data_IF_733642675112
#
_entry.id   IF_733642675112
#
_cell.length_a   1.000
_cell.length_b   1.000
_cell.length_c   1.000
_cell.angle_alpha   90.00
_cell.angle_beta   90.00
_cell.angle_gamma   90.00
#
_symmetry.space_group_name_H-M   'P 1'
#
loop_
_entity.id
_entity.type
_entity.pdbx_description
1 polymer ?
#
# COMPACT_ATOMS: atom_id res chain seq x y z
N UNK A 1 -1.75 -44.96 10.32
CA UNK A 1 -0.99 -43.86 10.69
C UNK A 1 -1.86 -42.56 10.01
N UNK A 2 -1.26 -41.56 10.65
CA UNK A 2 -1.85 -40.14 10.42
C UNK A 2 -0.78 -38.82 10.11
N UNK A 3 -0.83 -38.28 8.92
CA UNK A 3 -0.17 -37.33 8.97
C UNK A 3 -0.07 -36.18 9.54
N UNK A 4 1.27 -36.08 10.36
CA UNK A 4 0.77 -34.88 10.76
C UNK A 4 2.38 -33.32 10.75
N UNK A 5 1.82 -32.60 10.80
CA UNK A 5 2.57 -31.47 10.64
C UNK A 5 4.16 -31.59 11.50
N UNK A 6 5.28 -31.97 10.96
CA UNK A 6 6.48 -32.45 11.30
C UNK A 6 6.46 -33.81 12.43
N UNK A 7 5.65 -34.21 11.65
CA UNK A 7 5.48 -35.89 12.89
C UNK A 7 4.30 -36.73 12.18
N UNK A 8 4.69 -37.97 12.84
CA UNK A 8 3.52 -39.16 11.94
C UNK A 8 2.78 -39.57 13.63
N UNK A 9 1.34 -39.64 13.37
CA UNK A 9 0.12 -40.32 14.40
C UNK A 9 0.44 -41.51 14.00
N UNK A 10 0.64 -42.49 15.18
CA UNK A 10 0.66 -43.88 14.83
C UNK A 10 -0.27 -44.53 15.84
N UNK A 11 -1.53 -45.46 15.23
CA UNK A 11 -2.82 -46.00 16.20
C UNK A 11 -2.62 -46.96 16.16
N UNK A 12 -2.96 -48.01 17.17
CA UNK A 12 -2.62 -49.66 17.09
C UNK A 12 -4.27 -49.99 17.18
N UNK A 13 -4.65 -51.48 17.15
CA UNK A 13 -5.45 -52.34 17.99
C UNK A 13 -4.80 -53.09 19.02
N UNK A 14 -5.22 -53.56 19.70
CA UNK A 14 -4.87 -54.83 20.90
C UNK A 14 -6.02 -56.00 20.52
N UNK A 15 -5.50 -57.02 20.16
CA UNK A 15 -6.26 -58.36 19.44
C UNK A 15 -6.96 -59.23 20.77
N UNK A 16 -7.77 -59.57 20.64
CA UNK A 16 -8.67 -60.50 21.78
C UNK A 16 -7.67 -61.44 22.34
N UNK A 17 -7.72 -61.40 23.73
CA UNK A 17 -6.50 -62.36 24.73
C UNK A 17 -5.65 -61.54 24.78
N UNK A 18 -5.17 -60.06 24.70
CA UNK A 18 -4.19 -59.51 25.03
C UNK A 18 -3.74 -58.72 26.54
N UNK A 19 -4.75 -59.05 27.37
CA UNK A 19 -4.88 -58.42 28.81
C UNK A 19 -3.84 -59.01 29.77
N UNK A 20 -3.14 -59.94 28.67
CA UNK A 20 -1.99 -60.18 29.88
C UNK A 20 -0.31 -59.08 29.12
N UNK A 21 -0.90 -58.18 28.21
CA UNK A 21 0.17 -57.98 27.84
C UNK A 21 0.53 -56.68 28.85
N UNK A 22 1.98 -56.41 29.37
CA UNK A 22 2.51 -55.29 30.03
C UNK A 22 2.66 -53.66 29.19
N UNK A 23 2.74 -54.34 28.35
CA UNK A 23 3.68 -53.13 27.31
C UNK A 23 3.71 -52.96 25.57
N UNK A 24 3.38 -52.54 24.67
CA UNK A 24 3.88 -52.39 23.35
C UNK A 24 4.92 -51.88 23.21
N UNK A 25 5.92 -52.53 22.49
CA UNK A 25 7.15 -52.17 21.82
C UNK A 25 6.92 -51.51 20.56
N UNK A 26 7.14 -50.32 19.95
CA UNK A 26 6.79 -49.76 19.10
C UNK A 26 8.41 -49.46 17.77
N UNK A 27 8.82 -49.77 16.93
CA UNK A 27 9.41 -50.03 16.23
C UNK A 27 9.64 -49.21 15.08
N UNK A 28 10.60 -48.57 14.26
CA UNK A 28 10.47 -48.49 12.80
C UNK A 28 12.03 -48.31 12.16
N UNK A 29 11.79 -47.97 10.86
CA UNK A 29 12.51 -47.96 10.05
C UNK A 29 12.62 -46.76 8.78
N UNK A 30 13.18 -46.42 7.99
CA UNK A 30 13.11 -45.61 6.94
C UNK A 30 12.87 -46.43 5.50
N UNK A 31 13.16 -47.79 5.32
CA UNK A 31 12.71 -48.87 4.53
C UNK A 31 11.99 -49.67 5.04
N UNK A 32 11.69 -51.00 4.30
CA UNK A 32 10.64 -51.90 4.53
C UNK A 32 11.41 -53.01 5.19
N UNK A 33 12.32 -53.49 5.49
CA UNK A 33 13.00 -54.46 6.17
C UNK A 33 13.01 -54.30 7.70
N UNK A 34 12.15 -55.30 8.49
CA UNK A 34 12.30 -55.42 9.52
C UNK A 34 13.55 -55.38 10.50
N UNK A 35 14.43 -56.25 10.00
CA UNK A 35 15.82 -56.50 10.30
C UNK A 35 16.67 -55.16 10.80
N UNK A 36 15.91 -54.05 9.73
CA UNK A 36 16.96 -52.47 9.63
C UNK A 36 16.28 -51.63 10.65
N UNK A 37 15.15 -52.62 11.77
CA UNK A 37 14.40 -51.20 12.42
C UNK A 37 14.77 -51.02 13.28
N UNK A 38 14.63 -49.75 14.00
CA UNK A 38 15.33 -49.54 15.09
C UNK A 38 13.99 -49.23 16.31
N UNK A 39 14.00 -49.52 17.56
CA UNK A 39 13.03 -49.33 18.42
C UNK A 39 13.16 -47.58 18.87
N UNK A 40 11.52 -47.25 18.90
CA UNK A 40 11.05 -45.93 18.98
C UNK A 40 11.05 -45.82 20.12
N UNK A 41 10.18 -46.61 20.71
CA UNK A 41 9.91 -46.23 22.43
C UNK A 41 8.78 -48.16 22.90
N UNK A 42 8.81 -47.65 24.05
CA UNK A 42 8.18 -48.38 25.18
C UNK A 42 6.94 -48.06 25.58
N UNK A 43 5.25 -48.57 25.18
CA UNK A 43 4.35 -48.26 25.63
C UNK A 43 3.47 -49.02 26.22
N UNK A 44 3.12 -48.55 27.71
CA UNK A 44 2.22 -49.50 28.42
C UNK A 44 1.16 -50.25 28.26
N UNK A 45 0.46 -50.70 28.20
CA UNK A 45 -0.90 -51.41 28.21
C UNK A 45 -1.79 -50.49 28.89
N UNK A 46 -2.89 -50.05 28.54
CA UNK A 46 -3.84 -50.18 27.05
C UNK A 46 -3.44 -49.21 26.39
N UNK A 47 -1.80 -48.57 26.34
CA UNK A 47 -1.27 -47.22 25.37
C UNK A 47 -1.73 -47.76 24.05
N UNK A 48 -2.68 -47.17 22.95
CA UNK A 48 -2.81 -47.67 21.89
C UNK A 48 -2.44 -46.33 20.76
N UNK A 49 -1.63 -45.09 21.09
CA UNK A 49 -1.39 -44.31 20.17
C UNK A 49 -0.37 -43.36 20.78
N UNK A 50 1.01 -43.18 19.94
CA UNK A 50 2.07 -42.31 19.48
C UNK A 50 2.28 -41.58 18.29
N UNK A 51 2.96 -40.29 18.75
CA UNK A 51 3.21 -39.49 17.80
C UNK A 51 4.31 -39.41 17.69
N UNK A 52 5.37 -39.55 16.44
CA UNK A 52 6.65 -39.41 16.19
C UNK A 52 7.03 -37.66 15.85
N UNK A 53 7.36 -36.60 16.35
CA UNK A 53 7.70 -35.71 16.13
C UNK A 53 9.09 -35.16 15.89
N UNK A 54 9.32 -33.88 15.40
CA UNK A 54 10.93 -33.45 14.73
C UNK A 54 10.80 -33.93 13.51
N UNK A 55 9.84 -34.07 12.61
CA UNK A 55 10.05 -35.27 11.39
C UNK A 55 10.23 -33.96 10.48
N UNK A 56 11.15 -34.04 9.23
CA UNK A 56 11.15 -33.07 8.06
C UNK A 56 9.68 -33.63 7.10
N UNK A 57 9.33 -32.36 6.53
CA UNK A 57 8.32 -31.82 5.66
C UNK A 57 8.66 -33.11 4.60
N UNK A 58 7.40 -34.24 4.21
CA UNK A 58 7.79 -35.68 3.64
C UNK A 58 8.11 -36.74 4.26
N UNK A 59 8.73 -36.42 5.02
CA UNK A 59 9.67 -37.90 5.75
C UNK A 59 8.67 -39.11 6.10
N UNK A 60 9.01 -40.11 5.53
CA UNK A 60 8.30 -41.10 5.53
C UNK A 60 9.47 -42.52 6.34
N UNK A 61 8.56 -42.88 6.89
CA UNK A 61 9.01 -44.41 8.04
C UNK A 61 7.73 -45.43 7.84
N UNK A 62 8.54 -46.29 8.04
CA UNK A 62 7.39 -47.64 8.13
C UNK A 62 7.71 -48.13 9.64
N UNK A 63 6.36 -48.78 10.40
CA UNK A 63 6.33 -49.27 11.13
C UNK A 63 5.82 -50.48 11.94
N UNK A 64 6.38 -51.45 12.63
CA UNK A 64 6.05 -52.19 13.71
C UNK A 64 5.51 -52.14 15.08
N UNK A 65 5.25 -53.05 15.31
CA UNK A 65 4.80 -52.99 16.99
C UNK A 65 4.70 -54.60 17.30
N UNK A 66 5.20 -55.02 18.75
CA UNK A 66 5.48 -56.06 19.25
C UNK A 66 4.55 -55.83 20.48
N UNK A 67 3.63 -56.99 20.95
CA UNK A 67 3.27 -57.21 22.83
C UNK A 67 4.75 -57.77 23.58
N UNK A 68 4.43 -57.15 24.89
CA UNK A 68 5.14 -57.72 25.75
C UNK A 68 4.66 -58.60 26.50
N UNK A 69 4.03 -59.38 27.35
CA UNK A 69 3.67 -59.71 28.51
C UNK A 69 4.19 -59.64 29.77
N UNK A 70 3.45 -59.67 31.05
CA UNK A 70 4.01 -59.36 32.18
C UNK A 70 4.96 -60.53 32.89
N UNK A 71 4.86 -61.60 32.18
CA UNK A 71 6.25 -62.28 32.35
C UNK A 71 7.14 -62.07 31.67
N UNK A 72 7.30 -61.20 30.83
CA UNK A 72 8.77 -61.14 29.79
C UNK A 72 8.58 -61.60 28.10
N UNK A 73 7.70 -62.58 27.78
CA UNK A 73 7.34 -62.86 26.73
C UNK A 73 7.45 -61.91 25.50
N UNK A 74 8.25 -61.81 24.53
CA UNK A 74 8.05 -61.02 23.50
C UNK A 74 6.59 -61.78 22.72
N UNK A 75 5.88 -60.98 22.22
CA UNK A 75 4.67 -61.89 21.20
C UNK A 75 5.83 -61.08 19.73
N UNK A 76 4.88 -61.93 18.51
CA UNK A 76 4.96 -61.66 17.02
C UNK A 76 5.22 -60.06 17.00
N UNK A 77 6.39 -59.35 15.85
CA UNK A 77 5.62 -57.90 15.24
C UNK A 77 4.70 -58.24 14.38
N UNK A 78 4.06 -57.31 13.97
CA UNK A 78 2.92 -56.74 13.21
C UNK A 78 3.54 -55.49 13.17
N UNK A 79 3.07 -55.19 11.29
CA UNK A 79 2.61 -56.14 10.57
C UNK A 79 3.42 -57.53 10.22
N UNK A 80 3.07 -58.47 9.90
CA UNK A 80 4.20 -59.44 8.99
C UNK A 80 4.42 -59.03 7.81
N UNK A 81 5.71 -59.49 7.04
CA UNK A 81 5.48 -60.10 5.72
C UNK A 81 4.61 -60.32 4.55
N UNK A 82 4.65 -60.63 3.77
CA UNK A 82 4.78 -58.53 3.26
C UNK A 82 4.45 -57.52 3.43
N UNK A 83 3.22 -57.21 4.46
CA UNK A 83 2.25 -56.31 4.83
C UNK A 83 3.21 -55.05 5.53
N UNK A 84 3.18 -54.13 5.27
CA UNK A 84 3.78 -53.18 6.10
C UNK A 84 3.12 -52.30 6.45
N UNK A 85 3.36 -50.87 7.49
CA UNK A 85 2.29 -50.39 7.74
C UNK A 85 3.67 -48.75 7.60
N UNK A 86 3.26 -47.42 6.99
CA UNK A 86 4.04 -46.43 6.18
C UNK A 86 3.40 -45.17 6.86
N UNK A 87 3.99 -44.41 7.66
CA UNK A 87 3.71 -42.74 7.87
C UNK A 87 4.37 -41.79 7.53
N UNK A 88 4.20 -40.38 7.03
CA UNK A 88 4.83 -39.56 6.58
C UNK A 88 4.52 -38.27 7.12
N UNK A 89 5.56 -37.51 7.65
CA UNK A 89 5.44 -35.88 7.46
C UNK A 89 4.72 -35.35 6.90
N UNK A 90 3.36 -34.55 7.23
CA UNK A 90 2.85 -33.32 6.10
C UNK A 90 3.52 -32.76 5.61
N UNK A 91 3.59 -33.06 4.04
CA UNK A 91 4.33 -31.74 3.04
C UNK A 91 3.66 -30.76 2.74
N UNK A 92 2.80 -30.60 3.11
CA UNK A 92 1.73 -29.45 3.01
C UNK A 92 2.58 -28.14 4.22
N UNK A 93 2.77 -27.05 3.30
CA UNK A 93 2.95 -25.76 3.82
C UNK A 93 1.78 -24.82 4.30
N UNK A 94 0.89 -25.29 4.00
CA UNK A 94 -0.77 -24.33 4.09
C UNK A 94 -0.75 -23.86 5.42
N UNK A 95 -0.32 -24.74 6.02
CA UNK A 95 -0.86 -24.27 7.70
C UNK A 95 0.07 -23.57 8.13
N UNK A 96 1.13 -23.41 7.90
CA UNK A 96 2.57 -22.76 8.28
C UNK A 96 2.50 -21.46 7.37
N UNK A 97 2.06 -21.09 6.40
CA UNK A 97 2.29 -20.08 5.73
C UNK A 97 1.37 -19.33 5.77
N UNK A 98 -0.02 -19.76 6.52
CA UNK A 98 -1.02 -18.84 7.02
C UNK A 98 -0.98 -18.32 8.24
N UNK A 99 -0.49 -18.75 9.19
CA UNK A 99 0.19 -18.49 10.28
C UNK A 99 1.46 -17.56 10.60
N UNK A 100 2.00 -17.55 9.36
CA UNK A 100 3.00 -16.79 8.65
C UNK A 100 2.07 -15.25 8.77
N UNK A 101 1.34 -15.15 7.43
CA UNK A 101 0.67 -14.30 6.96
C UNK A 101 -0.07 -13.45 7.91
N UNK A 102 -0.89 -14.68 9.42
CA UNK A 102 -1.76 -13.69 9.85
C UNK A 102 -0.76 -12.73 11.30
N UNK A 103 0.33 -13.58 11.46
CA UNK A 103 1.23 -12.95 12.35
C UNK A 103 1.80 -11.72 11.50
N UNK A 104 1.91 -11.69 10.10
CA UNK A 104 2.83 -10.29 9.26
C UNK A 104 1.77 -9.00 9.41
N UNK A 105 0.30 -9.86 9.09
CA UNK A 105 -0.70 -8.62 8.83
C UNK A 105 -0.98 -8.27 10.40
N UNK A 106 -1.38 -8.94 11.16
CA UNK A 106 -1.89 -8.48 12.84
C UNK A 106 -0.43 -7.69 13.49
N UNK A 107 0.77 -7.90 12.77
CA UNK A 107 2.02 -7.41 13.76
C UNK A 107 1.33 -5.93 13.91
N UNK A 108 2.58 -5.14 14.68
CA UNK A 108 2.35 -3.52 14.75
C UNK A 108 3.08 -3.34 13.57
N UNK A 109 4.13 -3.78 13.10
CA UNK A 109 4.67 -3.77 11.35
C UNK A 109 3.56 -3.81 10.56
N UNK A 110 2.93 -4.79 10.38
CA UNK A 110 2.00 -5.05 9.03
C UNK A 110 0.51 -3.62 9.68
N UNK A 111 0.09 -3.69 10.40
CA UNK A 111 -0.70 -2.32 10.76
C UNK A 111 -0.08 -0.99 10.43
N UNK A 112 1.27 -0.61 10.64
CA UNK A 112 2.01 0.46 10.47
C UNK A 112 2.14 0.49 8.70
N UNK A 113 2.21 -0.38 7.75
CA UNK A 113 2.39 -0.41 6.75
C UNK A 113 1.41 -0.26 5.96
N UNK A 114 0.38 -1.44 6.35
CA UNK A 114 -0.92 -0.66 5.75
C UNK A 114 -1.55 0.72 5.67
N UNK A 115 -1.33 1.07 7.06
CA UNK A 115 -2.24 2.58 7.61
C UNK A 115 -1.06 3.45 6.98
N UNK A 116 0.22 2.91 6.64
CA UNK A 116 0.85 4.35 5.34
C UNK A 116 0.42 4.18 4.38
N UNK A 117 0.31 2.54 3.73
CA UNK A 117 -0.74 2.40 2.15
C UNK A 117 -2.04 3.38 2.04
N UNK A 118 -2.19 3.10 2.85
CA UNK A 118 -3.96 3.99 2.86
C UNK A 118 -3.56 5.11 2.84
N UNK A 119 -2.50 6.20 3.20
CA UNK A 119 -2.72 7.78 2.89
C UNK A 119 -2.44 7.62 1.48
N UNK A 120 -2.23 6.62 0.64
CA UNK A 120 -2.06 6.55 -1.26
C UNK A 120 -3.54 7.34 -1.72
N UNK A 121 -4.33 6.28 -1.70
CA UNK A 121 -5.68 5.89 -2.21
C UNK A 121 -6.92 6.69 -1.49
N UNK A 122 -6.56 6.70 -0.45
CA UNK A 122 -7.88 7.02 1.08
C UNK A 122 -7.90 8.59 1.30
N UNK A 123 -9.03 9.00 2.00
CA UNK A 123 -9.07 10.40 2.30
C UNK A 123 -8.86 10.46 3.63
N UNK A 124 -8.23 11.50 3.96
CA UNK A 124 -7.85 12.07 5.58
C UNK A 124 -6.55 12.69 6.02
N UNK A 125 -6.18 12.80 6.93
CA UNK A 125 -5.53 13.96 7.43
C UNK A 125 -3.52 12.62 6.68
N UNK A 126 -2.69 13.51 6.11
CA UNK A 126 -2.20 13.24 5.34
C UNK A 126 -1.97 12.50 4.19
N UNK A 127 -3.05 12.60 3.71
CA UNK A 127 -3.30 11.57 2.64
C UNK A 127 -2.78 12.08 1.22
N UNK A 128 -2.30 11.52 0.17
CA UNK A 128 -2.31 12.62 -0.79
C UNK A 128 -3.63 12.97 -1.56
N UNK A 129 -4.49 12.45 -1.14
CA UNK A 129 -5.91 13.12 -1.58
C UNK A 129 -6.48 14.11 -0.95
N UNK A 130 -5.81 14.73 0.54
CA UNK A 130 -5.71 15.91 1.14
C UNK A 130 -4.70 16.60 0.33
N UNK A 131 -4.03 16.26 0.19
CA UNK A 131 -2.85 17.20 0.01
C UNK A 131 -3.21 17.71 -1.23
N UNK A 132 -3.61 16.68 -2.36
CA UNK A 132 -3.57 17.46 -3.51
C UNK A 132 -5.57 18.35 -3.62
N UNK A 133 -5.53 17.93 -3.00
CA UNK A 133 -6.86 19.37 -2.50
C UNK A 133 -6.50 20.65 -2.17
N UNK A 134 -5.62 20.41 -1.25
CA UNK A 134 -4.49 21.54 -0.61
C UNK A 134 -3.97 22.43 -1.83
N UNK A 135 -3.17 22.05 -2.72
CA UNK A 135 -2.62 22.21 -4.32
C UNK A 135 -4.04 22.46 -4.74
N UNK A 136 -5.06 22.10 -5.02
CA UNK A 136 -5.87 22.88 -6.06
C UNK A 136 -6.62 23.60 -5.26
N UNK A 137 -6.76 23.74 -4.14
CA UNK A 137 -7.25 25.22 -3.56
C UNK A 137 -6.40 26.26 -3.96
N UNK A 138 -4.94 26.15 -3.38
CA UNK A 138 -3.93 27.30 -3.85
C UNK A 138 -3.84 28.07 -5.08
N UNK A 139 -3.76 26.43 -6.35
CA UNK A 139 -3.85 26.78 -7.68
C UNK A 139 -5.27 27.33 -8.14
N UNK A 140 -6.16 27.34 -7.85
CA UNK A 140 -7.50 28.45 -7.82
C UNK A 140 -7.00 29.77 -7.89
N UNK A 141 -6.89 30.10 -5.99
CA UNK A 141 -6.48 31.39 -5.50
C UNK A 141 -5.58 32.12 -6.40
N UNK A 142 -4.24 31.34 -6.70
CA UNK A 142 -3.53 32.01 -7.87
C UNK A 142 -3.77 32.05 -9.06
N UNK A 143 -5.27 31.49 -9.66
CA UNK A 143 -5.55 31.63 -10.91
C UNK A 143 -6.33 32.87 -10.57
N UNK A 144 -7.61 33.20 -9.74
CA UNK A 144 -8.30 34.17 -8.89
C UNK A 144 -7.16 35.71 -9.26
N UNK A 145 -6.00 35.51 -8.36
CA UNK A 145 -4.80 36.56 -8.58
C UNK A 145 -4.55 37.16 -9.74
N UNK A 146 -3.97 36.27 -10.35
CA UNK A 146 -3.75 36.06 -12.13
C UNK A 146 -4.71 36.70 -13.17
N UNK A 147 -5.49 36.39 -12.82
CA UNK A 147 -6.82 37.21 -13.77
C UNK A 147 -7.17 38.87 -13.25
N UNK A 148 -7.49 38.64 -11.99
CA UNK A 148 -7.45 40.33 -11.21
C UNK A 148 -6.63 40.95 -12.07
N UNK A 149 -5.24 40.71 -11.66
CA UNK A 149 -4.03 41.39 -12.55
C UNK A 149 -4.16 41.42 -13.89
N UNK A 150 -4.25 40.24 -14.54
CA UNK A 150 -4.76 40.81 -16.51
C UNK A 150 -6.00 42.12 -16.41
N UNK A 151 -6.79 41.96 -15.60
CA UNK A 151 -8.18 42.73 -15.99
C UNK A 151 -7.48 44.19 -15.70
N UNK A 152 -6.76 44.41 -14.36
CA UNK A 152 -6.21 45.80 -13.78
C UNK A 152 -5.29 46.07 -15.44
N UNK A 153 -4.17 45.36 -15.83
CA UNK A 153 -3.43 45.73 -16.85
C UNK A 153 -3.87 46.34 -18.02
N UNK A 154 -5.34 44.99 -17.92
CA UNK A 154 -6.08 45.59 -19.88
C UNK A 154 -7.06 47.09 -19.46
N UNK A 155 -7.48 47.52 -17.97
CA UNK A 155 -7.77 48.54 -17.63
C UNK A 155 -7.01 49.58 -17.65
N UNK A 156 -5.87 49.89 -17.21
CA UNK A 156 -4.57 50.96 -17.47
C UNK A 156 -3.95 51.16 -18.66
N UNK A 157 -4.23 49.73 -19.98
CA UNK A 157 -3.95 49.92 -21.45
C UNK A 157 -5.31 50.66 -22.13
N UNK A 158 -6.57 50.26 -21.46
CA UNK A 158 -7.23 51.00 -22.18
C UNK A 158 -7.43 52.67 -21.68
N UNK A 159 -6.73 53.18 -20.74
CA UNK A 159 -6.82 54.34 -20.11
C UNK A 159 -5.66 55.02 -21.20
N UNK A 160 -4.43 54.26 -21.32
CA UNK A 160 -3.56 54.91 -22.39
C UNK A 160 -3.51 54.80 -24.18
N UNK A 161 -4.28 54.19 -24.21
CA UNK A 161 -5.27 53.94 -25.50
C UNK A 161 -6.16 55.80 -25.69
N UNK A 162 -6.69 55.61 -24.93
CA UNK A 162 -8.12 56.64 -24.65
C UNK A 162 -7.04 58.06 -24.94
N UNK A 163 -5.88 58.17 -23.85
CA UNK A 163 -5.01 59.16 -24.06
C UNK A 163 -4.56 59.82 -25.33
N UNK A 164 -4.11 58.39 -25.97
CA UNK A 164 -3.02 58.45 -27.19
C UNK A 164 -4.18 58.76 -28.24
N UNK A 165 -5.20 58.54 -28.28
CA UNK A 165 -6.20 58.91 -29.10
C UNK A 165 -6.74 60.61 -29.21
N UNK A 166 -6.97 60.68 -27.73
CA UNK A 166 -7.08 62.20 -27.45
C UNK A 166 -6.13 63.41 -28.24
N UNK A 167 -5.00 62.64 -28.07
CA UNK A 167 -3.41 63.87 -28.64
C UNK A 167 -3.26 63.64 -30.03
N UNK A 168 -3.61 62.21 -30.54
CA UNK A 168 -4.06 62.12 -32.00
C UNK A 168 -4.68 62.60 -32.46
N UNK A 169 -6.20 62.83 -32.64
CA UNK A 169 -7.00 63.90 -32.81
C UNK A 169 -6.93 65.23 -32.52
N UNK A 170 -5.95 65.86 -31.85
CA UNK A 170 -5.77 67.29 -31.49
C UNK A 170 -4.73 67.96 -32.67
N UNK A 171 -5.42 69.10 -33.07
CA UNK A 171 -4.78 69.72 -34.17
C UNK A 171 -3.61 70.81 -33.21
N UNK A 172 -2.29 70.31 -33.98
CA UNK A 172 -0.95 71.64 -33.40
C UNK A 172 -1.68 73.08 -33.23
N UNK A 173 -1.53 73.31 -31.71
CA UNK A 173 -1.26 74.95 -31.63
C UNK A 173 -0.74 75.93 -32.87
N UNK A 174 -1.52 76.78 -33.44
CA UNK A 174 -0.48 77.77 -34.63
C UNK A 174 -1.11 79.18 -33.90
N UNK A 175 0.06 79.58 -34.29
CA UNK A 175 0.03 81.23 -33.11
C UNK A 175 -0.50 82.21 -34.18
N UNK A 176 -1.23 81.65 -35.23
CA UNK A 176 -1.42 82.80 -36.42
C UNK A 176 -3.03 82.62 -36.49
N UNK A 177 -3.60 81.25 -36.07
CA UNK A 177 -5.00 80.64 -35.69
C UNK A 177 -5.88 81.35 -34.30
N UNK A 178 -6.64 81.72 -34.38
CA UNK A 178 -8.00 81.74 -33.54
C UNK A 178 -8.87 80.50 -33.64
N UNK A 179 -8.97 80.31 -31.72
CA UNK A 179 -9.37 78.76 -31.39
C UNK A 179 -11.29 79.11 -30.77
N UNK A 180 -12.02 78.26 -30.99
CA UNK A 180 -13.14 78.71 -30.33
C UNK A 180 -13.23 78.16 -29.07
N UNK A 181 -13.95 78.03 -27.90
CA UNK A 181 -14.66 77.40 -26.81
C UNK A 181 -15.02 76.50 -27.14
N UNK A 182 -14.27 75.35 -26.61
CA UNK A 182 -14.25 74.39 -26.37
C UNK A 182 -13.20 73.16 -27.34
N UNK A 183 -12.31 73.69 -28.18
CA UNK A 183 -11.46 73.43 -28.97
C UNK A 183 -10.10 73.59 -28.38
N UNK A 184 -10.14 71.83 -29.17
CA UNK A 184 -8.39 71.39 -28.54
C UNK A 184 -7.05 71.39 -29.47
N UNK A 185 -6.15 71.66 -28.77
CA UNK A 185 -4.74 71.78 -29.43
C UNK A 185 -3.60 71.02 -28.85
N UNK A 186 -2.46 70.60 -29.54
CA UNK A 186 -1.72 70.56 -28.93
C UNK A 186 -0.40 71.70 -29.00
N UNK A 187 0.11 71.61 -28.00
CA UNK A 187 1.04 72.88 -27.58
C UNK A 187 2.40 72.11 -27.69
N UNK A 188 3.34 73.01 -27.84
CA UNK A 188 4.85 72.67 -28.18
C UNK A 188 5.39 72.03 -27.37
N UNK A 189 4.91 71.72 -26.20
CA UNK A 189 5.67 70.91 -25.19
C UNK A 189 4.83 69.51 -25.16
N UNK A 190 3.94 69.40 -25.69
CA UNK A 190 3.60 67.97 -25.81
C UNK A 190 2.27 68.03 -24.68
N UNK A 191 1.48 68.90 -24.85
CA UNK A 191 0.27 68.67 -23.48
C UNK A 191 -0.93 69.11 -24.82
N UNK A 192 -1.92 68.51 -23.88
CA UNK A 192 -3.19 68.77 -24.65
C UNK A 192 -3.61 70.27 -23.92
N UNK A 193 -4.69 71.35 -24.76
CA UNK A 193 -5.56 72.33 -24.37
C UNK A 193 -6.36 72.45 -24.54
N UNK A 194 -7.39 72.76 -23.96
CA UNK A 194 -8.82 73.03 -24.45
C UNK A 194 -8.99 74.54 -24.10
N UNK A 195 -9.67 75.22 -24.96
CA UNK A 195 -9.95 76.63 -24.81
C UNK A 195 -11.24 76.70 -24.14
N UNK A 196 -11.26 77.59 -22.71
CA UNK A 196 -12.07 77.47 -22.17
C UNK A 196 -13.36 78.64 -22.69
N UNK A 197 -12.56 79.93 -23.43
CA UNK A 197 -13.60 80.37 -24.07
C UNK A 197 -12.81 81.08 -25.37
N UNK A 198 -13.39 81.48 -26.39
CA UNK A 198 -12.66 82.20 -27.43
C UNK A 198 -11.39 82.47 -27.45
N UNK A 199 -10.04 82.00 -28.01
CA UNK A 199 -8.80 82.59 -27.63
C UNK A 199 -8.61 82.87 -28.97
N UNK A 200 -8.06 84.71 -29.02
CA UNK A 200 -7.55 84.88 -30.48
C UNK A 200 -5.99 84.60 -30.83
N UNK A 201 -5.45 85.11 -32.21
CA UNK A 201 -4.15 84.82 -32.66
C UNK A 201 -3.57 85.66 -31.84
N UNK A 202 -2.36 84.91 -31.84
CA UNK A 202 -1.18 85.32 -31.14
C UNK A 202 -1.29 85.38 -29.51
N UNK A 203 -2.22 84.42 -29.28
CA UNK A 203 -2.26 84.13 -27.23
C UNK A 203 -1.87 82.46 -27.18
N UNK A 204 -0.24 82.11 -26.85
CA UNK A 204 -0.05 80.86 -26.57
C UNK A 204 -1.21 79.80 -25.82
N UNK A 205 -1.40 78.95 -25.88
CA UNK A 205 -1.83 77.78 -24.63
C UNK A 205 -1.09 78.63 -23.41
N UNK A 206 -1.60 78.55 -22.24
CA UNK A 206 -0.64 78.70 -20.87
C UNK A 206 0.14 77.61 -20.87
N UNK A 207 1.62 78.11 -20.84
CA UNK A 207 2.54 77.53 -20.11
C UNK A 207 2.23 77.37 -18.58
N UNK A 208 1.82 76.60 -18.21
CA UNK A 208 1.59 76.78 -16.51
C UNK A 208 2.57 77.74 -15.33
#
# INVERSE_FOLDING_TARGET
TENLLFGIGIKWGFPAGAEDSQRTELWYSEGTDLGQATKLADLAYPQNEYVMQGLRAGQRFYFWARLVDRTGNLGPFFPIAPTVVSGMASDDAGPILEQIKDRITESELGKELTSRIDLIDMNGPGSVNERLGEVRSELNEQIVEVNNSVNQVQSDLQEQIDNIADLADSMPYKPDQAYTAGQSVLGENGKLYQAKVAVPTGNPPPND
#
